data_IF_892354091580
#
_entry.id   IF_892354091580
#
_cell.length_a   1.000
_cell.length_b   1.000
_cell.length_c   1.000
_cell.angle_alpha   90.00
_cell.angle_beta   90.00
_cell.angle_gamma   90.00
#
_symmetry.space_group_name_H-M   'P 1'
#
loop_
_entity.id
_entity.type
_entity.pdbx_description
1 polymer ?
#
# COMPACT_ATOMS: atom_id res chain seq x y z
N UNK A 1 -6.34 16.67 -21.78
CA UNK A 1 -7.01 15.77 -20.92
C UNK A 1 -6.62 14.38 -21.44
N UNK A 2 -6.10 13.56 -20.94
CA UNK A 2 -5.63 12.29 -21.28
C UNK A 2 -5.94 11.50 -20.45
N UNK A 3 -6.88 10.45 -20.66
CA UNK A 3 -7.93 9.36 -19.95
C UNK A 3 -7.09 8.38 -19.28
N UNK A 4 -7.22 8.45 -18.01
CA UNK A 4 -6.36 7.39 -17.66
C UNK A 4 -6.84 6.11 -17.25
N UNK A 5 -5.82 5.09 -17.99
CA UNK A 5 -6.51 4.02 -18.32
C UNK A 5 -6.43 3.32 -16.62
N UNK A 6 -7.40 2.26 -16.75
CA UNK A 6 -8.07 1.75 -15.22
C UNK A 6 -6.72 0.43 -14.90
N UNK A 7 -5.87 0.66 -13.77
CA UNK A 7 -5.14 -0.43 -13.80
C UNK A 7 -5.80 -1.48 -12.66
N UNK A 8 -5.62 -2.40 -13.07
CA UNK A 8 -6.34 -3.72 -12.43
C UNK A 8 -5.35 -4.25 -11.42
N UNK A 9 -4.98 -3.62 -9.88
CA UNK A 9 -4.02 -4.40 -9.44
C UNK A 9 -5.84 -5.95 -8.82
N UNK A 10 -5.38 -6.81 -9.29
CA UNK A 10 -6.47 -7.74 -8.51
C UNK A 10 -6.12 -8.14 -6.93
N UNK A 11 -7.26 -8.56 -6.15
CA UNK A 11 -7.62 -9.19 -4.87
C UNK A 11 -6.30 -9.91 -4.99
N UNK A 12 -5.73 -10.67 -6.24
CA UNK A 12 -4.23 -11.68 -5.80
C UNK A 12 -3.10 -11.04 -5.81
N UNK A 13 -2.91 -9.88 -6.49
CA UNK A 13 -1.68 -9.13 -6.44
C UNK A 13 -2.16 -8.15 -5.42
N UNK A 14 -2.71 -7.66 -4.62
CA UNK A 14 -2.83 -6.96 -3.64
C UNK A 14 -2.57 -7.87 -2.46
N UNK A 15 -3.29 -8.99 -2.47
CA UNK A 15 -2.29 -9.70 -1.53
C UNK A 15 -0.99 -9.99 -1.30
N UNK A 16 -0.36 -10.52 -2.87
CA UNK A 16 0.90 -10.53 -2.88
C UNK A 16 2.02 -9.40 -2.58
N UNK A 17 1.52 -8.27 -2.50
CA UNK A 17 1.53 -7.22 -2.70
C UNK A 17 2.28 -6.89 -0.97
N UNK A 18 1.11 -7.03 0.07
CA UNK A 18 1.02 -6.99 1.63
C UNK A 18 1.88 -8.08 1.68
N UNK A 19 1.98 -9.49 1.11
CA UNK A 19 2.71 -10.72 1.69
C UNK A 19 4.09 -10.35 1.57
N UNK A 20 4.66 -9.43 0.53
CA UNK A 20 6.13 -8.93 -0.06
C UNK A 20 6.30 -8.26 1.33
N UNK A 21 6.06 -6.74 1.47
CA UNK A 21 5.79 -5.63 2.19
C UNK A 21 6.23 -6.67 3.67
N UNK A 22 5.08 -7.10 4.45
CA UNK A 22 5.49 -8.16 6.08
C UNK A 22 6.54 -8.82 5.49
N UNK A 23 7.04 -9.49 4.91
CA UNK A 23 8.57 -10.09 4.94
C UNK A 23 9.38 -9.53 5.12
N UNK A 24 9.50 -8.22 4.39
CA UNK A 24 10.69 -6.84 4.78
C UNK A 24 10.27 -6.31 6.46
N UNK A 25 9.32 -6.27 6.34
CA UNK A 25 8.63 -5.94 8.17
C UNK A 25 8.76 -6.64 9.13
N UNK A 26 9.37 -8.21 9.05
CA UNK A 26 9.52 -8.92 10.16
C UNK A 26 10.22 -9.01 11.14
N UNK A 27 11.27 -7.87 11.05
CA UNK A 27 12.52 -7.39 11.57
C UNK A 27 12.10 -6.09 12.89
N UNK A 28 10.80 -5.39 12.09
CA UNK A 28 10.25 -4.60 13.54
C UNK A 28 9.61 -5.57 14.30
N UNK A 29 9.57 -4.63 15.80
CA UNK A 29 9.20 -5.16 17.37
C UNK A 29 7.83 -5.59 17.49
N UNK A 30 7.13 -4.60 16.69
CA UNK A 30 5.28 -4.67 16.52
C UNK A 30 5.10 -4.08 15.56
N UNK A 31 4.64 -5.07 14.69
CA UNK A 31 3.74 -4.32 13.09
C UNK A 31 2.02 -3.59 13.91
N UNK A 32 1.90 -3.12 13.67
CA UNK A 32 0.86 -2.40 14.54
C UNK A 32 -0.41 -2.82 12.68
N UNK A 33 -0.52 -1.58 11.88
CA UNK A 33 -0.55 -1.85 10.66
C UNK A 33 0.17 -2.01 8.96
N UNK A 34 -0.11 -2.81 8.17
CA UNK A 34 0.19 -2.70 6.45
C UNK A 34 -0.83 -2.53 5.68
N UNK A 35 -1.35 -1.88 5.16
CA UNK A 35 -2.41 -1.99 4.11
C UNK A 35 -1.86 -0.66 3.19
N UNK A 36 -2.73 -1.23 1.77
CA UNK A 36 -3.05 -0.75 0.99
C UNK A 36 -4.24 -0.01 0.60
N UNK A 37 -4.07 1.14 0.42
CA UNK A 37 -5.05 1.90 0.30
C UNK A 37 -5.23 2.89 -1.03
N UNK A 38 -6.92 3.01 -1.08
CA UNK A 38 -6.40 4.64 -2.74
C UNK A 38 -6.12 5.78 -1.82
N UNK A 39 -5.44 6.67 -2.71
CA UNK A 39 -4.17 7.69 -2.04
C UNK A 39 -5.37 8.54 -1.99
N UNK A 40 -6.53 8.75 -2.19
CA UNK A 40 -7.00 10.03 -2.07
C UNK A 40 -8.07 9.76 -0.78
N UNK A 41 -8.67 9.22 -1.01
CA UNK A 41 -9.68 8.51 -0.18
C UNK A 41 -9.67 7.73 1.11
N UNK A 42 -8.25 6.84 1.16
CA UNK A 42 -7.94 5.69 2.33
C UNK A 42 -8.79 4.21 2.80
N UNK A 43 -9.51 4.77 1.60
CA UNK A 43 -10.36 3.14 1.41
C UNK A 43 -9.62 2.12 0.67
N UNK A 44 -9.70 1.05 1.46
CA UNK A 44 -9.02 -0.18 0.57
C UNK A 44 -8.89 0.27 -0.76
N UNK A 45 -7.79 -0.22 -1.43
CA UNK A 45 -7.46 -0.18 -2.40
C UNK A 45 -8.04 -1.14 -3.31
N UNK A 46 -9.33 -0.66 -4.15
CA UNK A 46 -9.97 -2.00 -5.24
C UNK A 46 -9.60 -1.99 -6.16
N UNK A 47 -9.91 -3.02 -7.43
CA UNK A 47 -8.99 -3.32 -8.85
C UNK A 47 -10.65 -2.88 -9.38
N UNK A 48 -10.43 -2.23 -10.37
CA UNK A 48 -9.23 -1.36 -10.81
C UNK A 48 -8.71 -0.19 -10.06
N UNK A 49 -7.49 -0.02 -9.82
CA UNK A 49 -6.86 1.39 -9.26
C UNK A 49 -7.14 2.27 -10.34
N UNK A 50 -8.33 3.50 -9.26
CA UNK A 50 -8.50 4.35 -10.73
C UNK A 50 -7.65 5.31 -10.70
N UNK A 51 -6.45 5.49 -9.90
CA UNK A 51 -5.72 6.82 -9.24
C UNK A 51 -4.78 6.04 -8.23
N UNK A 52 -3.25 6.97 -8.29
CA UNK A 52 -2.19 5.87 -6.95
C UNK A 52 -2.77 5.35 -5.98
N UNK A 53 -2.29 4.13 -5.53
CA UNK A 53 -2.58 4.13 -4.39
C UNK A 53 -1.41 4.18 -3.14
N UNK A 54 -1.54 4.23 -1.57
CA UNK A 54 -0.52 4.38 -1.25
C UNK A 54 -0.71 3.08 -0.29
N UNK A 55 0.69 2.58 -0.05
CA UNK A 55 1.08 1.48 1.18
C UNK A 55 1.56 1.73 1.99
N UNK A 56 0.73 1.96 3.15
CA UNK A 56 0.67 2.72 4.54
C UNK A 56 1.35 1.87 5.48
N UNK A 57 1.94 2.14 6.75
CA UNK A 57 2.69 1.08 7.75
C UNK A 57 2.70 2.02 8.85
N UNK A 58 2.72 1.21 10.11
CA UNK A 58 2.44 1.98 11.33
C UNK A 58 3.56 0.28 12.01
N UNK A 59 4.63 0.73 12.81
CA UNK A 59 4.86 -0.08 13.68
C UNK A 59 5.69 0.27 14.68
N UNK A 60 6.34 -0.65 15.56
CA UNK A 60 7.28 -0.04 16.86
C UNK A 60 8.11 -0.90 16.96
N UNK A 61 9.10 0.04 17.25
CA UNK A 61 11.32 -0.15 17.20
C UNK A 61 11.02 0.11 18.52
N UNK A 62 11.08 -0.93 19.22
CA UNK A 62 11.18 -0.61 21.04
C UNK A 62 9.38 -0.07 21.52
N UNK A 63 9.93 1.03 22.04
CA UNK A 63 8.61 1.88 22.38
C UNK A 63 8.32 2.78 21.34
N UNK A 64 9.13 3.25 20.46
CA UNK A 64 9.03 4.32 19.72
C UNK A 64 7.73 3.52 18.29
N UNK A 65 6.69 4.85 18.21
CA UNK A 65 5.86 4.26 17.00
C UNK A 65 6.18 5.28 15.78
N UNK A 66 6.61 4.26 14.82
CA UNK A 66 7.08 4.60 13.47
C UNK A 66 5.66 4.77 12.34
N UNK A 67 5.56 5.68 11.73
CA UNK A 67 4.59 5.35 10.67
C UNK A 67 5.08 6.49 9.42
N UNK A 68 4.74 5.37 8.17
CA UNK A 68 5.32 5.51 6.89
C UNK A 68 4.30 5.27 5.89
N UNK A 69 4.08 5.89 4.49
CA UNK A 69 3.51 5.88 3.46
C UNK A 69 4.20 5.63 2.21
N UNK A 70 3.90 4.83 1.12
CA UNK A 70 4.72 5.00 -0.33
C UNK A 70 3.63 5.27 -1.02
N UNK A 71 3.61 6.11 -2.20
CA UNK A 71 2.83 6.34 -3.04
C UNK A 71 2.99 5.76 -3.91
N UNK A 72 2.18 4.74 -4.98
CA UNK A 72 2.29 3.62 -5.84
C UNK A 72 1.76 4.54 -6.71
N UNK A 73 2.51 4.62 -7.88
CA UNK A 73 1.94 5.36 -8.83
C UNK A 73 1.59 4.21 -9.92
N UNK A 74 0.76 5.08 -11.00
CA UNK A 74 0.70 4.17 -12.31
C UNK A 74 1.20 4.13 -12.93
N UNK A 75 2.08 2.83 -13.26
CA UNK A 75 3.28 2.77 -14.40
C UNK A 75 3.32 4.02 -15.80
N UNK A 76 4.12 4.73 -15.48
CA UNK A 76 4.37 6.07 -17.09
C UNK A 76 4.64 5.00 -17.60
N UNK A 77 4.29 5.03 -18.71
CA UNK A 77 4.69 4.96 -20.08
C UNK A 77 5.51 5.91 -20.53
#
# INVERSE_FOLDING_TARGET
MRGARRISLGRAQRRKAIAVAKGHLEAVDRLQYLELVDGDTLKTADSPLRRPAALCAAAYVGSTRLIDNVLLGLPTR
#
